data_IF_313579200087
#
_entry.id   IF_313579200087
#
_cell.length_a   1.000
_cell.length_b   1.000
_cell.length_c   1.000
_cell.angle_alpha   90.00
_cell.angle_beta   90.00
_cell.angle_gamma   90.00
#
_symmetry.space_group_name_H-M   'P 1'
#
loop_
_entity.id
_entity.type
_entity.pdbx_description
1 polymer ?
#
# COMPACT_ATOMS: atom_id res chain seq x y z
N UNK A 1 -1.42 -20.54 18.86
CA UNK A 1 -0.58 -19.81 19.32
C UNK A 1 0.00 -18.78 18.81
N UNK A 2 0.00 -17.47 19.04
CA UNK A 2 0.18 -16.32 18.54
C UNK A 2 1.73 -16.03 18.55
N UNK A 3 1.94 -15.33 17.45
CA UNK A 3 3.59 -15.13 17.09
C UNK A 3 4.49 -14.49 18.04
N UNK A 4 5.72 -15.08 18.63
CA UNK A 4 6.38 -14.86 19.82
C UNK A 4 7.06 -12.87 19.79
N UNK A 5 6.75 -12.93 18.04
CA UNK A 5 6.94 -11.40 17.88
C UNK A 5 6.25 -10.55 17.49
N UNK A 6 4.42 -11.02 18.11
CA UNK A 6 3.52 -10.14 18.11
C UNK A 6 3.20 -9.99 16.69
N UNK A 7 1.70 -9.99 16.00
CA UNK A 7 1.91 -9.61 14.80
C UNK A 7 1.14 -8.39 14.59
N UNK A 8 1.88 -6.96 13.89
CA UNK A 8 2.02 -5.95 13.62
C UNK A 8 0.34 -5.82 13.03
N UNK A 9 0.12 -6.51 12.78
CA UNK A 9 -1.28 -6.05 11.75
C UNK A 9 -2.38 -5.88 12.58
N UNK A 10 -2.75 -5.75 13.54
CA UNK A 10 -4.36 -5.32 14.31
C UNK A 10 -4.00 -4.20 15.60
N UNK A 11 -4.90 -3.46 15.01
CA UNK A 11 -5.40 -2.98 13.90
C UNK A 11 -4.94 -2.22 13.39
N UNK A 12 -3.80 -1.66 12.16
CA UNK A 12 -2.79 -0.30 11.95
C UNK A 12 -3.97 0.28 11.63
N UNK A 13 -4.09 1.25 11.99
CA UNK A 13 -4.50 2.53 11.33
C UNK A 13 -5.60 2.86 12.15
N UNK A 14 -6.21 2.08 12.71
CA UNK A 14 -7.77 2.59 13.56
C UNK A 14 -7.42 2.86 15.11
N UNK A 15 -8.24 4.06 15.50
CA UNK A 15 -7.81 4.07 16.24
C UNK A 15 -8.77 3.44 17.95
N UNK A 16 -8.11 3.78 19.33
CA UNK A 16 -8.82 3.24 20.12
C UNK A 16 -10.45 2.80 20.33
N UNK A 17 -11.13 3.94 20.18
CA UNK A 17 -12.60 4.35 20.09
C UNK A 17 -13.17 3.11 19.57
N UNK A 18 -12.49 2.31 18.01
CA UNK A 18 -12.58 1.40 17.17
C UNK A 18 -12.32 0.24 17.79
N UNK A 19 -11.25 -0.28 18.17
CA UNK A 19 -10.40 -1.28 18.46
C UNK A 19 -11.02 -1.79 20.06
N UNK A 20 -11.17 -0.78 20.56
CA UNK A 20 -11.20 -1.10 22.19
C UNK A 20 -10.11 -1.16 23.09
N UNK A 21 -9.07 -1.24 22.08
CA UNK A 21 -7.41 -1.32 23.03
C UNK A 21 -7.03 -0.04 23.36
N UNK A 22 -7.20 0.53 24.63
CA UNK A 22 -6.59 1.13 25.16
C UNK A 22 -5.02 1.81 24.57
N UNK A 23 -4.29 2.97 24.46
CA UNK A 23 -3.01 3.49 24.32
C UNK A 23 -2.75 2.65 23.11
N UNK A 24 -2.53 3.73 22.07
CA UNK A 24 -1.70 4.01 20.98
C UNK A 24 -1.25 3.20 20.00
N UNK A 25 -1.91 1.95 19.75
CA UNK A 25 -1.61 1.08 18.52
C UNK A 25 -2.21 1.26 17.40
N UNK A 26 -3.21 2.17 17.14
CA UNK A 26 -3.96 2.26 16.15
C UNK A 26 -3.66 3.66 15.42
N UNK A 27 -2.69 4.27 15.66
CA UNK A 27 -2.49 5.40 14.95
C UNK A 27 -1.14 5.98 14.12
N UNK A 28 -0.81 4.94 13.37
CA UNK A 28 0.57 4.72 12.42
C UNK A 28 0.69 4.81 11.36
N UNK A 29 -1.03 4.56 10.74
CA UNK A 29 -1.43 4.63 9.55
C UNK A 29 -2.68 5.64 9.23
N UNK A 30 -2.17 6.85 9.45
CA UNK A 30 -2.80 7.59 9.03
C UNK A 30 -3.18 7.88 7.16
N UNK A 31 -4.46 7.69 6.37
CA UNK A 31 -4.76 7.66 5.36
C UNK A 31 -4.11 9.24 4.85
N UNK A 32 -3.94 9.57 4.00
CA UNK A 32 -3.05 11.04 3.28
C UNK A 32 -4.62 11.20 2.53
N UNK A 33 -4.41 12.61 2.27
CA UNK A 33 -5.78 13.14 1.34
C UNK A 33 -5.18 12.79 -0.10
N UNK A 34 -4.31 12.40 -0.68
CA UNK A 34 -3.94 11.45 -1.76
C UNK A 34 -4.42 10.30 -2.56
N UNK A 35 -4.26 9.62 -0.94
CA UNK A 35 -4.82 7.68 -1.46
C UNK A 35 -6.61 7.90 -0.65
N UNK A 36 -6.89 9.07 -0.75
CA UNK A 36 -8.55 9.14 -0.06
C UNK A 36 -9.13 9.53 -1.35
N UNK A 37 -8.62 10.71 -2.56
CA UNK A 37 -8.83 10.84 -3.26
C UNK A 37 -8.86 10.40 -5.16
N UNK A 38 -7.47 9.61 -4.36
CA UNK A 38 -7.31 8.07 -5.52
C UNK A 38 -8.52 7.24 -5.89
N UNK A 39 -9.46 6.70 -5.23
CA UNK A 39 -10.00 5.58 -5.51
C UNK A 39 -11.27 6.60 -6.18
N UNK A 40 -11.74 5.78 -7.26
CA UNK A 40 -13.24 6.32 -7.89
C UNK A 40 -14.46 6.59 -6.96
N UNK A 41 -15.52 7.59 -7.07
CA UNK A 41 -16.99 7.25 -6.61
C UNK A 41 -17.14 5.72 -6.40
N UNK A 42 -17.36 4.73 -7.41
CA UNK A 42 -17.69 3.45 -7.18
C UNK A 42 -16.65 2.74 -7.04
N UNK A 43 -15.41 2.85 -6.62
CA UNK A 43 -14.49 1.70 -6.40
C UNK A 43 -15.04 1.25 -5.26
N UNK A 44 -15.47 -0.11 -4.68
CA UNK A 44 -15.55 -0.75 -3.85
C UNK A 44 -14.68 -0.89 -2.56
N UNK A 45 -13.02 -1.11 -3.09
CA UNK A 45 -11.96 -0.82 -2.14
C UNK A 45 -11.74 0.39 -1.53
N UNK A 46 -12.37 1.13 -1.64
CA UNK A 46 -12.41 2.63 -0.86
C UNK A 46 -13.20 2.47 0.25
N UNK A 47 -14.00 2.00 0.80
CA UNK A 47 -15.22 1.40 1.70
C UNK A 47 -14.30 0.36 2.54
N UNK A 48 -13.62 -0.81 1.92
CA UNK A 48 -13.05 -2.00 2.27
C UNK A 48 -11.66 -1.35 3.24
N UNK A 49 -10.81 -0.75 2.32
CA UNK A 49 -9.70 0.03 2.73
C UNK A 49 -9.74 1.23 4.03
N UNK A 50 -10.81 2.19 3.95
CA UNK A 50 -10.85 3.33 4.33
C UNK A 50 -11.87 3.72 5.36
N UNK A 51 -12.08 3.95 6.43
CA UNK A 51 -13.79 4.50 6.83
C UNK A 51 -13.28 5.47 8.54
N UNK A 52 -13.95 6.30 8.68
CA UNK A 52 -13.74 7.91 9.18
C UNK A 52 -14.32 7.73 10.68
N UNK A 53 -13.71 8.16 11.79
CA UNK A 53 -14.80 8.53 13.11
C UNK A 53 -14.28 9.55 13.76
N UNK A 54 -15.58 9.64 14.15
CA UNK A 54 -15.39 11.28 14.92
C UNK A 54 -14.34 11.35 16.28
N UNK A 55 -13.46 12.03 16.29
CA UNK A 55 -12.18 12.72 17.28
C UNK A 55 -12.21 13.88 17.99
N UNK A 56 -12.64 13.78 18.88
CA UNK A 56 -12.20 15.13 19.32
C UNK A 56 -13.06 16.28 18.63
N UNK A 57 -14.67 16.16 17.86
CA UNK A 57 -15.56 16.71 17.10
C UNK A 57 -14.79 17.05 15.49
N UNK A 58 -13.92 16.36 15.35
CA UNK A 58 -13.60 16.65 14.05
C UNK A 58 -13.32 14.93 13.46
N UNK A 59 -13.70 14.55 12.22
CA UNK A 59 -14.12 13.62 11.61
C UNK A 59 -12.23 12.84 10.94
N UNK A 60 -11.97 11.96 11.47
CA UNK A 60 -10.60 11.47 11.14
C UNK A 60 -10.53 9.95 10.42
N UNK A 61 -9.96 9.94 8.89
CA UNK A 61 -9.99 8.81 8.22
C UNK A 61 -8.99 7.72 8.70
N UNK A 62 -9.07 6.47 9.13
CA UNK A 62 -8.20 5.67 9.27
C UNK A 62 -7.94 3.92 8.19
N UNK A 63 -7.19 3.29 8.51
CA UNK A 63 -6.86 2.69 7.54
C UNK A 63 -8.42 1.30 8.13
N UNK A 64 -9.06 0.84 7.31
CA UNK A 64 -9.83 -0.10 7.98
C UNK A 64 -9.64 -1.99 7.39
N UNK A 65 -8.86 -1.85 6.39
CA UNK A 65 -8.05 -3.23 5.74
C UNK A 65 -7.80 -4.06 6.68
N UNK A 66 -7.40 -4.07 7.69
CA UNK A 66 -7.63 -5.31 8.57
C UNK A 66 -8.15 -5.12 9.67
N UNK A 67 -9.48 -4.55 9.59
CA UNK A 67 -10.30 -4.51 10.64
C UNK A 67 -11.39 -5.62 10.40
N UNK A 68 -11.71 -6.67 10.23
CA UNK A 68 -12.29 -7.62 9.79
C UNK A 68 -13.55 -7.96 10.81
N UNK A 69 -14.68 -7.44 10.00
CA UNK A 69 -16.09 -7.67 10.89
C UNK A 69 -16.84 -9.33 11.19
N UNK A 70 -15.90 -9.77 10.46
CA UNK A 70 -16.44 -11.53 10.88
C UNK A 70 -15.12 -11.96 11.92
N UNK A 71 -14.49 -11.25 12.75
CA UNK A 71 -13.95 -11.09 13.72
C UNK A 71 -14.49 -10.06 14.93
N UNK A 72 -15.54 -9.68 14.58
CA UNK A 72 -16.40 -8.76 15.89
C UNK A 72 -16.17 -9.89 17.15
N UNK A 73 -15.67 -8.84 18.27
CA UNK A 73 -15.94 -8.77 19.16
C UNK A 73 -14.93 -9.89 20.56
N UNK A 74 -13.56 -10.07 19.04
CA UNK A 74 -12.53 -10.71 20.54
C UNK A 74 -12.02 -9.71 20.54
N UNK A 75 -11.57 -9.02 21.93
CA UNK A 75 -10.92 -7.95 22.37
C UNK A 75 -9.62 -8.43 21.84
N UNK A 76 -8.91 -7.26 20.62
CA UNK A 76 -7.75 -6.98 20.00
C UNK A 76 -6.37 -7.23 21.23
N UNK A 77 -6.46 -8.14 21.39
CA UNK A 77 -4.91 -7.65 22.24
C UNK A 77 -4.14 -6.39 21.64
N UNK A 78 -3.44 -6.20 22.06
CA UNK A 78 -2.19 -5.27 21.35
C UNK A 78 -0.94 -5.64 21.15
N UNK A 79 -0.60 -5.52 19.35
CA UNK A 79 0.19 -6.08 18.80
C UNK A 79 0.15 -7.80 18.42
N UNK A 80 -0.89 -8.41 19.05
CA UNK A 80 -1.37 -9.53 18.59
C UNK A 80 -2.75 -9.70 17.66
N UNK A 81 -3.03 -10.42 16.81
CA UNK A 81 -4.17 -10.49 16.04
C UNK A 81 -4.41 -12.06 15.42
N UNK A 82 -5.00 -12.54 15.14
CA UNK A 82 -5.55 -14.18 14.32
C UNK A 82 -5.52 -13.69 12.73
N UNK A 83 -5.07 -12.00 12.24
CA UNK A 83 -4.97 -11.73 11.19
C UNK A 83 -3.37 -11.67 10.36
N UNK A 84 -3.30 -12.57 9.84
CA UNK A 84 -1.95 -12.50 9.05
C UNK A 84 -1.78 -11.50 8.26
N UNK A 85 -0.82 -11.15 8.47
CA UNK A 85 -0.15 -9.82 7.25
C UNK A 85 0.09 -10.40 5.59
N UNK A 86 -0.28 -10.35 4.90
CA UNK A 86 -0.29 -11.04 2.90
C UNK A 86 1.07 -10.32 3.00
N UNK A 87 1.91 -11.14 2.85
CA UNK A 87 3.09 -10.79 1.98
C UNK A 87 2.74 -10.75 0.35
N UNK A 88 2.21 -11.57 -0.47
CA UNK A 88 1.45 -11.61 -1.59
C UNK A 88 0.44 -12.10 -1.65
N UNK A 89 -0.33 -11.72 -2.45
CA UNK A 89 -1.84 -12.03 -2.95
C UNK A 89 -1.86 -12.09 -4.88
N UNK A 90 -2.79 -13.21 -5.03
CA UNK A 90 -2.96 -13.21 -6.41
C UNK A 90 -3.08 -12.15 -7.13
N UNK A 91 -3.74 -10.91 -6.74
CA UNK A 91 -3.64 -9.38 -7.45
C UNK A 91 -2.40 -8.85 -7.53
N UNK A 92 -1.52 -9.22 -6.44
CA UNK A 92 -0.32 -8.80 -6.80
C UNK A 92 0.47 -9.17 -8.02
N UNK A 93 0.47 -10.84 -8.07
CA UNK A 93 1.03 -11.89 -8.96
C UNK A 93 0.37 -11.19 -10.70
N UNK A 94 -1.08 -10.77 -10.79
CA UNK A 94 -1.29 -10.41 -11.87
C UNK A 94 -1.29 -9.20 -12.08
N UNK A 95 -0.79 -8.25 -11.11
CA UNK A 95 -0.52 -6.96 -11.42
C UNK A 95 1.19 -7.11 -12.00
N UNK A 96 1.94 -7.45 -10.90
CA UNK A 96 3.29 -8.06 -11.83
C UNK A 96 3.39 -8.75 -13.27
N UNK A 97 2.38 -9.51 -13.31
CA UNK A 97 2.28 -10.18 -14.44
C UNK A 97 2.08 -9.21 -15.88
N UNK A 98 1.06 -8.35 -15.47
CA UNK A 98 0.86 -7.27 -16.42
C UNK A 98 1.87 -6.43 -16.39
N UNK A 99 2.69 -5.96 -15.74
CA UNK A 99 3.56 -5.20 -15.95
C UNK A 99 5.09 -6.15 -16.78
N UNK A 100 5.15 -6.98 -16.28
CA UNK A 100 6.34 -8.04 -17.36
C UNK A 100 5.96 -7.88 -18.51
N UNK A 101 4.67 -8.23 -18.55
CA UNK A 101 4.74 -8.49 -20.26
C UNK A 101 4.41 -7.11 -20.77
N UNK A 102 4.20 -5.85 -20.43
CA UNK A 102 4.39 -4.50 -20.91
C UNK A 102 5.83 -4.21 -21.11
N UNK A 103 6.72 -5.01 -20.39
CA UNK A 103 8.36 -4.46 -20.13
C UNK A 103 8.78 -5.25 -21.48
N UNK A 104 8.75 -6.72 -21.24
CA UNK A 104 9.08 -7.64 -22.25
C UNK A 104 9.27 -7.31 -23.83
N UNK A 105 7.69 -6.78 -24.02
CA UNK A 105 7.07 -6.31 -25.02
C UNK A 105 7.53 -4.74 -25.43
N UNK A 106 6.50 -4.82 -26.53
CA UNK A 106 6.74 -2.81 -27.62
C UNK A 106 5.16 -2.18 -26.83
N UNK A 107 5.00 -2.95 -25.71
CA UNK A 107 3.61 -2.43 -25.21
C UNK A 107 2.53 -2.95 -24.68
N UNK A 108 1.72 -2.99 -24.19
CA UNK A 108 0.98 -3.81 -23.43
C UNK A 108 0.09 -4.66 -24.81
N UNK A 109 0.02 -6.63 -24.59
CA UNK A 109 -0.89 -6.93 -25.21
C UNK A 109 -2.51 -7.68 -24.41
N UNK A 110 -3.17 -8.00 -25.22
CA UNK A 110 -4.33 -8.43 -24.73
C UNK A 110 -4.16 -9.19 -23.46
N UNK A 111 -3.55 -10.06 -23.14
CA UNK A 111 -3.13 -10.73 -21.66
C UNK A 111 -2.77 -9.62 -20.81
N UNK A 112 -1.89 -8.90 -21.11
CA UNK A 112 -1.34 -7.47 -20.18
C UNK A 112 -2.62 -6.79 -19.78
N UNK A 113 -3.59 -6.59 -20.59
CA UNK A 113 -4.69 -5.80 -20.12
C UNK A 113 -5.89 -6.84 -19.33
N UNK A 114 -5.75 -7.86 -19.77
CA UNK A 114 -7.27 -9.09 -18.94
C UNK A 114 -6.22 -9.29 -17.68
N UNK A 115 -5.14 -9.49 -17.74
CA UNK A 115 -4.67 -9.19 -16.34
C UNK A 115 -4.53 -8.10 -15.09
N UNK A 116 -4.17 -6.98 -15.71
CA UNK A 116 -4.63 -5.37 -15.14
C UNK A 116 -6.50 -5.56 -14.99
N UNK A 117 -7.21 -5.62 -16.07
CA UNK A 117 -8.58 -5.45 -15.92
C UNK A 117 -9.20 -6.22 -15.00
N UNK A 118 -8.49 -7.42 -14.44
CA UNK A 118 -9.48 -8.33 -14.06
C UNK A 118 -9.88 -7.68 -12.20
N UNK A 119 -8.07 -7.64 -12.08
CA UNK A 119 -7.86 -6.84 -10.52
C UNK A 119 -8.58 -5.70 -10.49
N UNK A 120 -9.00 -4.49 -11.26
CA UNK A 120 -9.78 -3.58 -11.48
C UNK A 120 -11.23 -4.32 -11.48
N UNK A 121 -11.71 -4.87 -12.34
CA UNK A 121 -13.20 -5.38 -12.33
C UNK A 121 -13.58 -5.85 -10.70
N UNK A 122 -13.05 -6.33 -10.39
CA UNK A 122 -12.94 -6.94 -8.68
C UNK A 122 -13.57 -6.32 -8.27
N UNK A 123 -11.88 -4.76 -7.91
CA UNK A 123 -12.40 -3.66 -7.06
C UNK A 123 -13.57 -2.45 -7.19
N UNK A 124 -14.29 -2.85 -8.73
CA UNK A 124 -15.25 -2.07 -8.65
C UNK A 124 -16.78 -3.10 -8.42
N UNK A 125 -16.58 -4.15 -8.22
CA UNK A 125 -17.44 -5.35 -8.28
C UNK A 125 -18.35 -5.90 -9.43
N UNK A 126 -17.56 -5.56 -10.65
CA UNK A 126 -18.26 -5.99 -11.86
C UNK A 126 -17.43 -7.09 -12.50
N UNK A 127 -18.21 -7.46 -13.74
CA UNK A 127 -18.01 -8.37 -14.24
C UNK A 127 -17.47 -8.44 -15.57
N UNK A 128 -18.16 -7.21 -15.70
CA UNK A 128 -17.82 -6.81 -17.78
C UNK A 128 -17.12 -5.40 -17.20
N UNK A 129 -16.40 -5.18 -18.74
CA UNK A 129 -15.97 -4.02 -19.19
C UNK A 129 -16.16 -2.59 -18.78
N UNK A 130 -16.85 -2.85 -18.23
CA UNK A 130 -17.30 -0.74 -17.97
C UNK A 130 -16.05 0.04 -17.57
N UNK A 131 -15.74 -0.79 -16.94
CA UNK A 131 -14.32 0.26 -15.65
C UNK A 131 -13.38 -0.20 -16.07
N UNK A 132 -12.90 -1.10 -17.20
CA UNK A 132 -11.59 -1.32 -17.90
C UNK A 132 -10.66 -0.54 -18.21
N UNK A 133 -9.20 -0.20 -18.17
CA UNK A 133 -8.19 1.00 -19.14
C UNK A 133 -8.83 0.38 -20.61
N UNK A 134 -8.89 1.33 -21.08
CA UNK A 134 -8.70 1.64 -22.62
C UNK A 134 -7.83 0.55 -23.28
N UNK A 135 -8.29 -0.10 -24.54
CA UNK A 135 -6.92 -0.36 -25.24
C UNK A 135 -6.29 0.30 -26.50
N UNK A 136 -5.29 0.45 -26.60
CA UNK A 136 -4.29 0.90 -27.29
C UNK A 136 -3.40 2.03 -26.52
N UNK A 137 -3.36 1.70 -25.24
CA UNK A 137 -2.47 2.78 -24.44
C UNK A 137 -0.90 2.31 -24.91
N UNK A 138 -0.38 3.12 -25.06
CA UNK A 138 1.28 3.39 -25.27
C UNK A 138 1.77 2.30 -24.09
N UNK A 139 3.19 1.84 -24.29
CA UNK A 139 4.04 1.45 -22.72
C UNK A 139 3.98 1.84 -21.59
N UNK A 140 4.07 3.65 -21.62
CA UNK A 140 4.00 4.10 -20.67
C UNK A 140 3.33 4.29 -19.94
N UNK A 141 2.10 4.82 -20.92
CA UNK A 141 0.92 5.01 -20.12
C UNK A 141 0.28 3.71 -19.00
N UNK A 142 0.32 2.23 -19.84
CA UNK A 142 -0.29 1.06 -19.50
C UNK A 142 0.83 0.57 -18.42
N UNK A 143 1.65 1.32 -17.86
CA UNK A 143 2.91 1.13 -17.33
C UNK A 143 2.63 1.91 -15.86
N UNK A 144 1.86 3.60 -16.47
CA UNK A 144 1.33 4.11 -15.29
C UNK A 144 -0.18 3.39 -14.51
N UNK A 145 -0.96 3.29 -15.41
CA UNK A 145 -2.02 2.43 -15.55
C UNK A 145 -1.79 1.12 -13.87
N UNK A 146 -1.05 0.18 -14.58
CA UNK A 146 -0.48 -0.94 -13.61
C UNK A 146 -0.40 -0.33 -12.02
N UNK A 147 0.62 0.86 -12.21
CA UNK A 147 1.18 1.61 -10.76
C UNK A 147 0.40 1.98 -10.33
N UNK A 148 -0.73 3.09 -11.20
CA UNK A 148 -1.82 3.25 -10.47
C UNK A 148 -3.13 2.31 -9.44
N UNK A 149 -3.08 1.33 -10.22
CA UNK A 149 -3.94 -0.06 -9.79
C UNK A 149 -3.38 -0.73 -9.06
N UNK A 150 -2.22 -1.11 -8.48
CA UNK A 150 -1.05 -2.04 -7.60
C UNK A 150 -1.22 -0.84 -6.38
N UNK A 151 -1.52 0.61 -6.45
CA UNK A 151 -0.93 1.82 -5.49
C UNK A 151 -2.71 1.59 -4.86
N UNK A 152 -3.87 1.46 -5.20
CA UNK A 152 -5.03 1.24 -5.16
C UNK A 152 -5.32 -0.40 -4.32
N UNK A 153 -4.85 -1.60 -5.25
CA UNK A 153 -5.26 -2.69 -4.41
C UNK A 153 -4.21 -2.73 -3.63
N UNK A 154 -3.35 -2.69 -3.20
CA UNK A 154 -2.32 -3.07 -2.50
C UNK A 154 -1.88 -2.28 -1.40
N UNK A 155 -2.66 -1.50 -1.34
CA UNK A 155 -2.99 0.06 -0.42
C UNK A 155 -2.20 -0.42 1.17
N UNK A 156 -1.94 -0.11 2.48
CA UNK A 156 -1.65 -0.48 3.14
C UNK A 156 -1.00 -1.33 3.40
N UNK A 157 -0.40 -2.70 2.18
CA UNK A 157 0.15 -3.92 2.47
C UNK A 157 1.73 -3.48 2.52
N UNK A 158 2.16 -2.45 2.47
CA UNK A 158 3.72 -2.44 2.50
C UNK A 158 4.47 -1.72 0.96
N UNK A 159 3.92 -2.05 0.17
CA UNK A 159 4.14 -2.28 -1.31
C UNK A 159 4.70 -0.86 -2.21
N UNK A 160 4.22 0.00 -1.69
CA UNK A 160 4.14 1.57 -2.31
C UNK A 160 5.44 1.63 -2.68
N UNK A 161 6.36 1.73 -1.54
CA UNK A 161 7.40 2.60 -1.24
C UNK A 161 8.25 1.83 -1.97
N UNK A 162 8.34 0.60 -2.40
CA UNK A 162 9.56 -0.59 -3.07
C UNK A 162 8.75 -0.12 -4.71
N UNK A 163 7.62 -0.17 -4.67
CA UNK A 163 7.10 -0.11 -6.01
C UNK A 163 7.46 0.98 -6.81
N UNK A 164 7.89 2.36 -6.25
CA UNK A 164 8.34 3.52 -6.29
C UNK A 164 9.92 3.83 -6.24
N UNK A 165 10.78 2.95 -5.50
CA UNK A 165 11.78 2.77 -5.59
C UNK A 165 12.19 2.26 -6.73
N UNK A 166 11.94 0.97 -7.14
CA UNK A 166 12.24 0.02 -8.05
C UNK A 166 12.08 0.49 -9.86
N UNK A 167 11.16 1.71 -10.03
CA UNK A 167 10.79 2.13 -10.97
C UNK A 167 11.23 3.65 -10.96
N UNK A 168 12.24 3.96 -10.13
CA UNK A 168 12.99 5.21 -9.90
C UNK A 168 11.74 6.85 -9.92
N UNK A 169 10.80 6.28 -9.49
CA UNK A 169 9.29 7.07 -9.12
C UNK A 169 9.22 7.47 -8.04
N UNK A 170 10.53 6.96 -6.79
CA UNK A 170 10.44 8.20 -5.81
C UNK A 170 10.48 9.61 -5.51
N UNK A 171 11.50 9.87 -6.09
CA UNK A 171 11.46 11.56 -5.90
C UNK A 171 10.63 12.29 -6.65
N UNK A 172 10.36 11.92 -7.81
CA UNK A 172 9.12 12.73 -8.14
C UNK A 172 8.14 12.40 -7.81
N UNK A 173 7.49 11.65 -7.96
CA UNK A 173 6.30 11.28 -7.09
C UNK A 173 6.01 11.83 -5.84
N UNK A 174 7.05 11.81 -4.54
CA UNK A 174 6.51 12.35 -3.28
C UNK A 174 6.94 13.45 -3.60
N UNK A 175 7.86 13.82 -4.33
CA UNK A 175 8.23 15.70 -4.17
C UNK A 175 6.97 16.29 -4.48
N UNK A 176 5.95 15.97 -5.92
CA UNK A 176 4.87 16.32 -6.30
C UNK A 176 3.77 16.25 -5.15
N UNK A 177 3.99 15.34 -4.04
CA UNK A 177 2.81 15.38 -3.08
C UNK A 177 3.66 16.56 -1.85
N UNK A 178 4.69 17.43 -1.98
CA UNK A 178 4.98 17.84 -1.14
C UNK A 178 6.13 17.39 0.48
N UNK A 179 6.29 16.09 -0.19
CA UNK A 179 7.39 15.91 0.75
C UNK A 179 8.94 16.34 0.32
N UNK A 180 9.72 16.71 1.52
CA UNK A 180 10.79 17.36 0.95
C UNK A 180 12.19 15.93 0.82
N UNK A 181 11.71 15.09 0.34
CA UNK A 181 12.49 14.16 -0.23
C UNK A 181 13.71 14.70 -0.79
N UNK A 182 15.09 13.83 -0.65
CA UNK A 182 16.30 13.94 -1.45
C UNK A 182 16.72 12.93 -2.46
N UNK A 183 17.87 12.81 -3.30
CA UNK A 183 18.26 11.57 -3.79
C UNK A 183 18.64 10.60 -2.84
N UNK A 184 19.07 11.18 -1.84
CA UNK A 184 19.93 10.00 -0.96
C UNK A 184 19.20 9.01 -0.19
N UNK A 185 17.67 9.55 0.35
CA UNK A 185 16.56 8.98 1.03
C UNK A 185 15.95 8.08 0.10
N UNK A 186 16.32 7.55 -1.31
CA UNK A 186 15.94 6.38 -1.50
C UNK A 186 16.94 5.09 -0.65
N UNK A 187 17.77 5.26 -0.40
CA UNK A 187 18.37 4.24 0.56
C UNK A 187 18.50 5.04 1.75
N UNK A 188 18.51 3.78 3.22
CA UNK A 188 18.45 3.88 4.01
C UNK A 188 19.79 4.41 5.15
N UNK A 189 19.57 5.01 5.96
CA UNK A 189 21.20 5.47 6.99
C UNK A 189 21.53 3.87 7.19
N UNK A 190 22.54 3.50 7.18
CA UNK A 190 23.18 2.46 8.17
C UNK A 190 23.54 2.81 9.52
N UNK A 191 22.62 2.10 10.40
CA UNK A 191 22.41 2.21 11.60
C UNK A 191 23.72 3.00 12.05
N UNK A 192 24.40 3.53 13.51
CA UNK A 192 25.34 4.14 13.93
C UNK A 192 26.54 3.31 14.52
N UNK A 193 25.62 2.31 14.88
CA UNK A 193 25.90 1.39 15.79
C UNK A 193 26.64 0.06 15.10
N UNK A 194 26.37 -0.13 13.93
CA UNK A 194 26.85 -0.57 12.91
C UNK A 194 28.71 -0.41 12.44
N UNK A 195 27.91 0.93 12.05
CA UNK A 195 29.82 1.78 11.77
C UNK A 195 30.46 1.42 13.24
N UNK A 196 29.98 1.95 14.23
CA UNK A 196 30.99 2.21 15.28
C UNK A 196 31.69 0.82 15.82
N UNK A 197 31.30 -0.65 15.35
CA UNK A 197 31.56 -2.24 15.12
C UNK A 197 32.79 -2.01 14.38
N UNK A 198 32.64 -1.44 13.68
CA UNK A 198 33.85 -1.39 12.25
C UNK A 198 33.68 -0.65 10.92
N UNK A 199 34.36 0.64 12.16
CA UNK A 199 34.56 1.73 10.89
C UNK A 199 35.48 1.87 9.92
N UNK A 200 36.29 0.73 9.99
CA UNK A 200 37.59 0.83 8.75
C UNK A 200 36.72 0.04 7.24
N UNK A 201 35.55 -0.49 7.97
CA UNK A 201 34.83 -1.66 6.87
C UNK A 201 33.36 -0.77 5.88
N UNK A 202 32.63 0.05 7.42
CA UNK A 202 31.42 0.23 7.18
C UNK A 202 31.42 1.78 7.25
N UNK A 203 30.90 2.06 6.19
CA UNK A 203 30.72 3.72 6.26
C UNK A 203 29.66 4.00 5.46
N UNK A 204 28.80 5.60 6.15
CA UNK A 204 27.31 6.01 5.58
C UNK A 204 27.20 5.94 4.27
N UNK A 205 25.96 5.79 3.95
CA UNK A 205 25.59 6.16 2.51
C UNK A 205 25.81 7.29 2.59
N UNK A 206 25.86 7.89 1.21
CA UNK A 206 25.91 9.43 0.98
C UNK A 206 24.68 9.93 1.27
N UNK A 207 25.24 11.28 2.03
CA UNK A 207 24.07 12.34 1.96
C UNK A 207 23.65 12.42 3.53
N UNK A 208 23.80 10.86 4.66
CA UNK A 208 23.88 10.85 5.81
C UNK A 208 24.58 11.27 6.58
#
# INVERSE_FOLDING_TARGET
EGSPYGNPSPPFGAPPSITGVGNGNGTFMWPTNDIKQAYRANDLRKSANLDSVRITGTFQTYCKKYLHSTYGTVPFNSFDSDLNFPLMRFADVLLMYAEALNETGNGPNAVAYEALNRVRRRGFGVTNASVDYPAGLSKEAFFLAVEQERRLELAFEGHRWFDLLRTDRAIPVMSSKGSSIKPHHVLFPVPQAEIDINPSKMIQNPGY
#
